data_IF_819023868156
#
_entry.id   IF_819023868156
#
_cell.length_a   1.000
_cell.length_b   1.000
_cell.length_c   1.000
_cell.angle_alpha   90.00
_cell.angle_beta   90.00
_cell.angle_gamma   90.00
#
_symmetry.space_group_name_H-M   'P 1'
#
loop_
_entity.id
_entity.type
_entity.pdbx_description
1 polymer ?
#
# COMPACT_ATOMS: atom_id res chain seq x y z
N UNK A 1 12.96 7.62 13.06
CA UNK A 1 12.61 6.95 11.68
C UNK A 1 12.19 6.09 11.55
N UNK A 2 11.31 5.92 10.75
CA UNK A 2 10.05 5.05 10.28
C UNK A 2 9.85 4.09 9.26
N UNK A 3 9.86 3.15 9.16
CA UNK A 3 9.80 2.14 7.86
C UNK A 3 10.96 1.34 7.98
N UNK A 4 10.44 0.34 7.41
CA UNK A 4 11.98 -1.33 7.77
C UNK A 4 11.37 -2.37 7.26
N UNK A 5 12.65 -2.88 6.93
CA UNK A 5 12.61 -4.76 7.13
C UNK A 5 14.02 -4.59 7.12
N UNK A 6 14.24 -6.41 7.10
CA UNK A 6 15.53 -6.94 7.12
C UNK A 6 16.95 -6.83 6.32
N UNK A 7 15.89 -6.25 5.18
CA UNK A 7 16.79 -6.82 3.71
C UNK A 7 17.75 -7.48 3.06
N UNK A 8 17.48 -8.52 3.58
CA UNK A 8 17.94 -9.71 3.08
C UNK A 8 17.51 -10.79 3.37
N UNK A 9 16.21 -11.34 4.00
CA UNK A 9 15.35 -12.22 4.01
C UNK A 9 14.96 -12.57 2.24
N UNK A 10 14.43 -13.53 2.04
CA UNK A 10 13.37 -14.00 0.81
C UNK A 10 12.53 -13.24 0.32
N UNK A 11 11.38 -12.90 1.29
CA UNK A 11 10.53 -11.53 0.97
C UNK A 11 11.20 -10.12 0.75
N UNK A 12 12.35 -9.88 1.40
CA UNK A 12 13.17 -8.56 0.92
C UNK A 12 13.66 -8.54 -0.45
N UNK A 13 14.46 -9.55 -0.63
CA UNK A 13 15.05 -10.09 -1.76
C UNK A 13 14.02 -9.76 -2.96
N UNK A 14 12.93 -10.42 -2.85
CA UNK A 14 12.05 -10.37 -3.90
C UNK A 14 11.08 -9.39 -3.73
N UNK A 15 11.29 -8.37 -3.26
CA UNK A 15 10.24 -6.82 -2.95
C UNK A 15 9.25 -6.96 -2.57
N UNK A 16 9.00 -7.93 -1.67
CA UNK A 16 7.85 -8.38 -1.10
C UNK A 16 8.26 -7.82 0.63
N UNK A 17 8.71 -6.95 0.97
CA UNK A 17 9.40 -6.55 2.08
C UNK A 17 8.08 -5.88 3.19
N UNK A 18 6.74 -6.66 2.87
CA UNK A 18 5.51 -6.27 4.08
C UNK A 18 5.37 -7.74 4.23
N UNK A 19 6.04 -8.41 3.62
CA UNK A 19 5.84 -10.18 4.20
C UNK A 19 7.49 -10.54 5.48
N UNK A 20 8.20 -9.40 5.24
CA UNK A 20 9.07 -9.54 6.40
C UNK A 20 9.01 -9.67 7.54
N UNK A 21 9.35 -10.57 8.60
CA UNK A 21 9.09 -11.22 9.57
C UNK A 21 9.67 -9.81 10.84
N UNK A 22 10.70 -9.46 10.42
CA UNK A 22 11.32 -7.87 11.19
C UNK A 22 10.88 -6.76 10.53
N UNK A 23 9.64 -6.49 9.90
CA UNK A 23 9.16 -5.61 9.20
C UNK A 23 9.15 -4.35 10.04
N UNK A 24 9.36 -2.80 10.01
CA UNK A 24 9.33 -2.23 11.24
C UNK A 24 8.17 -1.04 10.41
N UNK A 25 6.54 -1.01 11.49
CA UNK A 25 5.84 -0.46 11.07
C UNK A 25 5.77 1.04 11.14
N UNK A 26 4.89 2.24 10.59
CA UNK A 26 5.24 3.27 10.58
C UNK A 26 4.96 3.75 11.32
N UNK A 27 4.34 3.52 12.76
CA UNK A 27 4.30 4.29 13.68
C UNK A 27 3.63 2.95 14.93
N UNK A 28 3.59 3.10 15.97
CA UNK A 28 3.67 1.67 16.79
C UNK A 28 4.39 0.83 16.73
N UNK A 29 5.36 0.96 16.26
CA UNK A 29 6.14 -0.11 16.55
C UNK A 29 7.65 0.58 17.01
N UNK A 30 8.45 -0.39 16.99
CA UNK A 30 10.07 -0.25 17.56
C UNK A 30 11.10 -0.16 16.19
N UNK A 31 11.48 0.97 15.98
CA UNK A 31 12.93 1.01 15.04
C UNK A 31 14.04 0.89 15.03
N UNK A 32 15.08 0.51 14.38
CA UNK A 32 16.57 -0.40 14.59
C UNK A 32 17.09 -0.02 15.15
N UNK A 33 16.90 1.84 16.12
CA UNK A 33 17.91 2.31 16.98
C UNK A 33 17.58 2.42 18.32
N UNK A 34 16.10 1.19 18.64
CA UNK A 34 15.25 0.98 19.75
C UNK A 34 14.45 2.44 20.24
N UNK A 35 13.92 3.16 19.50
CA UNK A 35 12.78 3.94 19.54
C UNK A 35 11.73 3.75 19.51
N UNK A 36 10.85 4.16 19.52
CA UNK A 36 9.63 3.98 18.87
C UNK A 36 9.20 4.74 17.30
N UNK A 37 8.30 4.07 17.17
CA UNK A 37 7.80 4.42 15.39
C UNK A 37 6.76 6.04 15.39
N UNK A 38 7.12 7.05 15.07
CA UNK A 38 5.90 7.96 15.15
C UNK A 38 5.49 8.06 13.73
N UNK A 39 4.25 8.63 13.70
CA UNK A 39 2.99 8.28 12.38
C UNK A 39 3.53 9.73 11.76
N UNK A 40 2.48 9.99 10.56
CA UNK A 40 2.48 11.21 9.83
C UNK A 40 1.96 12.24 10.50
N UNK A 41 1.53 12.19 11.46
CA UNK A 41 0.51 13.37 11.90
C UNK A 41 1.18 14.23 12.60
N UNK A 42 2.27 14.37 12.22
CA UNK A 42 3.40 15.12 12.42
C UNK A 42 4.09 16.11 11.19
N UNK A 43 4.83 17.27 11.17
CA UNK A 43 5.43 18.53 10.64
C UNK A 43 6.34 17.57 9.58
N UNK A 44 7.06 16.95 10.37
CA UNK A 44 8.25 16.13 9.22
C UNK A 44 8.09 14.38 9.67
N UNK A 45 8.87 13.90 8.47
CA UNK A 45 9.21 12.62 9.09
C UNK A 45 10.19 12.13 8.13
N UNK A 46 11.59 11.38 9.05
CA UNK A 46 12.24 10.64 8.69
C UNK A 46 12.24 9.16 8.33
N UNK A 47 12.54 8.46 6.92
CA UNK A 47 12.33 7.44 6.29
C UNK A 47 13.83 6.60 6.05
N UNK A 48 13.36 5.52 6.01
CA UNK A 48 14.98 4.82 5.01
C UNK A 48 14.35 5.19 3.57
N UNK A 49 15.00 5.05 2.87
CA UNK A 49 15.23 5.73 1.48
C UNK A 49 14.50 4.46 0.72
N UNK A 50 14.67 3.27 0.83
CA UNK A 50 13.98 1.93 0.20
C UNK A 50 12.41 1.91 0.53
N UNK A 51 11.75 2.58 1.62
CA UNK A 51 10.36 2.79 1.76
C UNK A 51 9.92 4.23 1.78
N UNK A 52 10.73 4.94 1.06
CA UNK A 52 9.95 6.26 0.29
C UNK A 52 9.89 6.12 -1.00
N UNK A 53 8.30 6.43 -1.61
CA UNK A 53 7.76 6.36 -3.04
C UNK A 53 8.04 7.93 -3.37
N UNK A 54 8.35 8.12 -4.97
CA UNK A 54 8.39 9.28 -5.62
C UNK A 54 6.96 9.24 -6.09
N UNK A 55 6.29 10.52 -6.10
CA UNK A 55 4.97 11.06 -6.51
C UNK A 55 5.04 11.71 -7.87
N UNK A 56 3.72 10.92 -8.72
CA UNK A 56 3.84 11.33 -9.97
C UNK A 56 3.65 13.31 -10.22
N UNK A 57 4.05 13.82 -11.14
CA UNK A 57 3.99 15.11 -11.02
C UNK A 57 2.50 15.66 -11.09
N UNK A 58 1.92 14.54 -12.00
CA UNK A 58 0.55 14.66 -12.20
C UNK A 58 -0.63 14.23 -10.96
N UNK A 59 -0.36 13.80 -10.06
CA UNK A 59 -1.31 13.63 -8.75
C UNK A 59 -0.83 14.27 -7.76
N UNK A 60 -1.87 15.27 -6.89
CA UNK A 60 -1.51 16.12 -5.78
C UNK A 60 -1.14 15.28 -4.41
N UNK A 61 -0.70 15.97 -3.97
CA UNK A 61 -0.32 15.65 -2.38
C UNK A 61 -1.14 14.70 -1.77
N UNK A 62 -2.12 15.56 -1.40
CA UNK A 62 -3.68 14.92 -0.96
C UNK A 62 -4.41 13.81 -1.97
N UNK A 63 -4.30 13.75 -3.35
CA UNK A 63 -5.03 12.50 -4.58
C UNK A 63 -3.79 11.35 -4.06
N UNK A 64 -2.58 11.28 -3.37
CA UNK A 64 -1.34 10.22 -3.61
C UNK A 64 -1.77 9.68 -2.04
N UNK A 65 -1.84 10.77 -1.00
CA UNK A 65 -1.92 9.97 0.49
C UNK A 65 -2.49 8.54 0.31
N UNK A 66 -4.10 8.72 0.03
CA UNK A 66 -4.86 7.93 0.56
C UNK A 66 -4.30 6.50 -0.56
N UNK A 67 -3.68 6.51 -1.29
CA UNK A 67 -3.04 5.37 -2.03
C UNK A 67 -2.23 4.44 -1.58
N UNK A 68 -1.27 5.19 -0.64
CA UNK A 68 0.10 4.45 -0.24
C UNK A 68 -0.90 3.39 0.93
N UNK A 69 -1.98 3.52 1.28
CA UNK A 69 -2.34 2.73 1.83
C UNK A 69 -3.54 1.84 1.19
N UNK A 70 -4.60 2.53 1.64
CA UNK A 70 -5.89 1.67 0.55
C UNK A 70 -5.82 0.96 -1.21
N UNK A 71 -4.81 2.47 -1.39
CA UNK A 71 -4.78 1.95 -3.15
C UNK A 71 -4.08 0.69 -3.19
N UNK A 72 -3.00 0.79 -2.69
CA UNK A 72 -1.47 -0.49 -2.72
C UNK A 72 -2.47 -1.83 -2.04
N UNK A 73 -2.95 -1.88 -1.09
CA UNK A 73 -3.89 -2.52 -0.46
C UNK A 73 -4.92 -3.07 -1.25
N UNK A 74 -5.59 -2.42 -2.05
CA UNK A 74 -6.58 -2.86 -3.29
C UNK A 74 -6.05 -3.58 -4.36
N UNK A 75 -5.32 -2.55 -4.82
CA UNK A 75 -4.12 -3.12 -6.19
C UNK A 75 -3.32 -4.37 -6.28
N UNK A 76 -2.87 -4.21 -5.03
CA UNK A 76 -2.19 -5.60 -4.90
C UNK A 76 -2.76 -6.93 -5.09
N UNK A 77 -3.86 -7.75 -4.31
CA UNK A 77 -4.63 -8.93 -4.73
C UNK A 77 -5.04 -9.02 -6.57
N UNK A 78 -5.39 -7.55 -6.76
CA UNK A 78 -5.81 -7.80 -8.19
C UNK A 78 -4.76 -8.04 -9.24
N UNK A 79 -3.76 -7.01 -9.35
CA UNK A 79 -2.04 -7.10 -10.02
C UNK A 79 -1.78 -9.04 -9.64
N UNK A 80 -1.59 -8.90 -8.46
CA UNK A 80 -1.11 -10.41 -8.25
C UNK A 80 -1.67 -11.63 -8.50
N UNK A 81 -3.40 -11.93 -8.49
CA UNK A 81 -4.20 -13.37 -9.38
C UNK A 81 -4.48 -12.90 -10.20
N UNK A 82 -5.12 -11.69 -10.50
CA UNK A 82 -5.73 -11.32 -12.06
C UNK A 82 -4.80 -11.20 -13.04
N UNK A 83 -3.73 -10.62 -12.79
CA UNK A 83 -3.09 -9.59 -13.58
C UNK A 83 -3.86 -8.74 -14.57
N UNK A 84 -3.76 -8.56 -15.72
CA UNK A 84 -3.84 -7.11 -16.46
C UNK A 84 -4.58 -8.12 -17.55
N UNK A 85 -4.77 -9.40 -18.19
CA UNK A 85 -5.04 -9.82 -19.32
C UNK A 85 -6.75 -10.56 -19.17
N UNK A 86 -7.55 -10.58 -18.42
CA UNK A 86 -8.71 -10.52 -17.97
C UNK A 86 -9.41 -9.92 -17.54
N UNK A 87 -10.51 -9.61 -18.51
CA UNK A 87 -11.78 -8.93 -18.05
C UNK A 87 -12.80 -9.95 -16.90
N UNK A 88 -12.78 -9.45 -15.99
CA UNK A 88 -13.79 -10.26 -14.73
C UNK A 88 -14.85 -9.66 -14.47
N UNK A 89 -16.14 -10.32 -14.25
CA UNK A 89 -17.21 -9.64 -12.88
C UNK A 89 -16.59 -9.96 -11.39
N UNK A 90 -16.10 -8.48 -11.00
CA UNK A 90 -15.99 -8.38 -9.90
C UNK A 90 -16.55 -8.35 -8.81
N UNK A 91 -16.93 -8.34 -7.25
CA UNK A 91 -17.94 -7.92 -6.44
C UNK A 91 -16.57 -7.64 -5.03
N UNK A 92 -17.18 -6.33 -4.91
CA UNK A 92 -16.44 -5.52 -3.79
C UNK A 92 -17.48 -5.64 -2.52
N UNK A 93 -17.26 -6.36 -1.50
CA UNK A 93 -18.44 -6.50 -0.24
C UNK A 93 -17.73 -5.44 0.51
N UNK A 94 -18.16 -4.41 1.10
CA UNK A 94 -18.44 -3.13 1.75
C UNK A 94 -17.74 -1.99 1.03
N UNK A 95 -18.18 -1.16 1.01
CA UNK A 95 -17.78 0.60 0.57
C UNK A 95 -17.56 1.40 1.33
N UNK A 96 -16.70 0.91 2.37
CA UNK A 96 -15.24 1.61 2.75
C UNK A 96 -14.04 2.15 1.90
N UNK A 97 -13.00 2.67 2.87
CA UNK A 97 -11.84 3.58 2.28
C UNK A 97 -11.05 2.62 0.87
N UNK A 98 -10.95 1.51 1.50
CA UNK A 98 -10.32 0.03 0.44
C UNK A 98 -11.69 -0.14 -0.40
N UNK A 99 -12.35 -0.22 -0.05
CA UNK A 99 -14.10 -0.84 -1.03
C UNK A 99 -14.08 0.65 -2.07
N UNK A 100 -14.25 1.59 -1.65
CA UNK A 100 -14.31 2.80 -2.70
C UNK A 100 -12.64 2.79 -3.44
N UNK A 101 -12.04 2.84 -3.29
CA UNK A 101 -10.66 3.00 -3.88
C UNK A 101 -10.52 1.03 -4.82
N UNK A 102 -10.57 -0.04 -4.34
CA UNK A 102 -10.85 -0.88 -5.09
C UNK A 102 -11.89 -0.83 -6.37
N UNK A 103 -13.44 -0.73 -5.92
CA UNK A 103 -13.71 -0.18 -7.11
C UNK A 103 -13.65 0.50 -8.25
N UNK A 104 -12.48 1.70 -7.86
CA UNK A 104 -12.20 2.54 -8.96
C UNK A 104 -10.84 2.14 -10.00
N UNK A 105 -10.18 1.36 -9.08
CA UNK A 105 -8.77 0.36 -9.71
C UNK A 105 -9.76 -0.67 -10.31
N UNK A 106 -10.11 -1.12 -9.90
CA UNK A 106 -10.81 -2.47 -10.62
C UNK A 106 -11.99 -1.87 -11.89
N UNK A 107 -12.77 -1.03 -11.95
CA UNK A 107 -13.33 -0.33 -13.41
C UNK A 107 -12.19 -0.30 -13.72
N UNK A 108 -10.78 0.91 -13.56
CA UNK A 108 -10.18 1.40 -14.61
C UNK A 108 -8.75 -0.10 -15.16
N UNK A 109 -8.72 -0.89 -14.31
CA UNK A 109 -8.38 -2.39 -15.37
C UNK A 109 -9.71 -2.85 -16.09
N UNK A 110 -10.77 -2.17 -16.40
CA UNK A 110 -11.50 -2.91 -17.31
C UNK A 110 -12.82 -4.02 -16.91
N UNK A 111 -12.50 -4.18 -15.30
CA UNK A 111 -13.34 -5.12 -15.41
C UNK A 111 -14.79 -4.61 -14.65
N UNK A 112 -16.12 -5.15 -14.93
CA UNK A 112 -17.35 -5.40 -14.53
C UNK A 112 -17.52 -5.22 -12.63
N UNK A 113 -17.68 -4.35 -12.20
CA UNK A 113 -17.75 -4.04 -11.06
C UNK A 113 -19.16 -4.08 -10.38
N UNK A 114 -19.63 -4.95 -9.31
CA UNK A 114 -20.52 -4.77 -8.54
C UNK A 114 -20.24 -4.56 -7.10
N UNK A 115 -20.98 -3.83 -6.42
CA UNK A 115 -20.92 -3.42 -4.91
C UNK A 115 -21.50 -4.29 -4.13
N UNK A 116 -21.76 -4.92 -3.00
CA UNK A 116 -22.28 -5.18 -2.20
C UNK A 116 -21.97 -4.82 -1.41
N UNK A 117 -22.93 -4.19 -0.30
CA UNK A 117 -22.80 -3.44 1.12
C UNK A 117 -23.96 -4.34 2.38
#
# INVERSE_FOLDING_TARGET
MHGGSCGECSSCMSNMEQYCRCRILTYNGIYKDGNPTQGGFSSAMVVHQKFVVRIPDKLSPEQAAPLLCAGVTAYGPLRQFIGSNKILKAGILGLGGVGHVGVQIAKAMGHHVAVIT
#
